data_IF_612448988233
#
_entry.id   IF_612448988233
#
_cell.length_a   1.000
_cell.length_b   1.000
_cell.length_c   1.000
_cell.angle_alpha   90.00
_cell.angle_beta   90.00
_cell.angle_gamma   90.00
#
_symmetry.space_group_name_H-M   'P 1'
#
loop_
_entity.id
_entity.type
_entity.pdbx_description
1 polymer ?
#
# COMPACT_ATOMS: atom_id res chain seq x y z
N UNK A 1 4.19 -22.48 -1.57
CA UNK A 1 3.68 -23.15 -1.84
C UNK A 1 3.24 -23.22 -3.62
N UNK A 2 3.12 -24.22 -3.97
CA UNK A 2 3.27 -24.07 -5.47
C UNK A 2 2.20 -23.29 -6.37
N UNK A 3 2.71 -22.03 -7.13
CA UNK A 3 1.78 -21.97 -8.26
C UNK A 3 1.33 -22.35 -9.50
N UNK A 4 0.47 -23.30 -9.92
CA UNK A 4 0.37 -23.47 -10.83
C UNK A 4 -0.65 -22.42 -11.87
N UNK A 5 0.34 -21.79 -13.08
CA UNK A 5 0.31 -21.36 -14.24
C UNK A 5 0.27 -22.35 -15.37
N UNK A 6 -1.22 -21.73 -16.57
CA UNK A 6 -1.07 -22.61 -17.57
C UNK A 6 -0.85 -21.14 -18.46
N UNK A 7 -0.02 -21.09 -19.39
CA UNK A 7 0.34 -20.10 -20.16
C UNK A 7 -0.40 -19.57 -21.55
N UNK A 8 -2.10 -20.09 -21.55
CA UNK A 8 -3.09 -19.58 -22.11
C UNK A 8 -3.86 -18.99 -21.62
N UNK A 9 -3.95 -18.05 -20.67
CA UNK A 9 -4.88 -17.02 -20.57
C UNK A 9 -5.40 -16.05 -21.25
N UNK A 10 -6.93 -15.81 -21.10
CA UNK A 10 -7.65 -14.55 -22.25
C UNK A 10 -8.95 -13.76 -20.97
N UNK A 11 -8.43 -14.24 -20.00
CA UNK A 11 -10.12 -13.52 -19.28
C UNK A 11 -9.10 -12.97 -17.56
N UNK A 12 -9.87 -12.23 -16.99
CA UNK A 12 -9.55 -11.37 -16.01
C UNK A 12 -8.75 -12.40 -15.00
N UNK A 13 -7.57 -11.75 -14.38
CA UNK A 13 -7.19 -12.63 -13.30
C UNK A 13 -7.88 -11.93 -11.69
N UNK A 14 -8.64 -13.09 -11.41
CA UNK A 14 -9.15 -12.61 -10.07
C UNK A 14 -8.72 -13.08 -8.95
N UNK A 15 -8.35 -12.07 -7.70
CA UNK A 15 -7.01 -12.34 -6.55
C UNK A 15 -8.27 -12.39 -5.56
N UNK A 16 -8.32 -13.67 -4.25
CA UNK A 16 -9.19 -13.49 -3.34
C UNK A 16 -8.37 -12.77 -2.24
N UNK A 17 -9.00 -11.35 -1.69
CA UNK A 17 -7.94 -10.65 -0.67
C UNK A 17 -9.04 -9.92 0.51
N UNK A 18 -8.75 -10.02 1.02
CA UNK A 18 -9.44 -9.30 2.58
C UNK A 18 -9.04 -8.00 2.87
N UNK A 19 -9.57 -6.69 2.24
CA UNK A 19 -9.53 -5.75 3.22
C UNK A 19 -10.40 -5.79 3.82
N UNK A 20 -9.43 -4.73 5.29
CA UNK A 20 -10.02 -3.76 5.89
C UNK A 20 -9.88 -2.87 5.49
N UNK A 21 -11.54 -1.99 5.40
CA UNK A 21 -11.25 -0.72 5.34
C UNK A 21 -11.46 -0.12 6.53
N UNK A 22 -10.00 0.07 7.03
CA UNK A 22 -9.96 0.76 8.16
C UNK A 22 -10.78 1.72 9.14
N UNK A 23 -11.90 1.81 8.63
CA UNK A 23 -13.85 2.82 9.23
C UNK A 23 -14.45 1.59 8.89
N UNK A 24 -14.00 1.14 10.77
CA UNK A 24 -15.41 0.26 11.12
C UNK A 24 -15.61 -1.10 10.07
N UNK A 25 -15.04 -1.97 10.17
CA UNK A 25 -15.87 -3.55 10.82
C UNK A 25 -14.42 -4.29 11.37
N UNK A 26 -14.90 -5.23 12.61
CA UNK A 26 -14.33 -5.99 12.70
C UNK A 26 -14.92 -7.73 11.90
N UNK A 27 -14.42 -8.06 11.14
CA UNK A 27 -13.94 -9.13 10.22
C UNK A 27 -12.97 -10.36 10.81
N UNK A 28 -13.00 -11.72 10.82
CA UNK A 28 -12.01 -12.63 11.40
C UNK A 28 -12.21 -13.65 10.34
N UNK A 29 -11.13 -14.42 10.15
CA UNK A 29 -10.87 -15.62 9.12
C UNK A 29 -10.25 -14.85 7.73
N UNK A 30 -8.97 -15.55 6.73
CA UNK A 30 -8.33 -17.25 6.94
C UNK A 30 -8.04 -17.10 5.81
N UNK A 31 -6.62 -17.44 5.84
CA UNK A 31 -5.70 -17.53 4.26
C UNK A 31 -5.85 -16.72 3.01
N UNK A 32 -5.08 -16.16 3.03
CA UNK A 32 -4.94 -15.30 1.59
C UNK A 32 -4.07 -16.29 0.67
N UNK A 33 -5.13 -16.58 -0.71
CA UNK A 33 -5.12 -17.56 -1.79
C UNK A 33 -4.89 -16.86 -2.87
N UNK A 34 -3.62 -16.43 -3.69
CA UNK A 34 -3.84 -16.28 -5.00
C UNK A 34 -3.90 -17.70 -5.81
N UNK A 35 -5.49 -17.17 -6.38
CA UNK A 35 -6.49 -18.04 -7.26
C UNK A 35 -6.31 -17.23 -8.78
N UNK A 36 -5.49 -17.82 -9.81
CA UNK A 36 -5.46 -17.07 -10.61
C UNK A 36 -6.43 -18.41 -11.78
N UNK A 37 -7.61 -18.05 -11.69
CA UNK A 37 -8.63 -18.45 -12.12
C UNK A 37 -8.55 -18.84 -13.95
N UNK A 38 -8.60 -19.82 -14.71
CA UNK A 38 -8.31 -19.99 -16.16
C UNK A 38 -9.13 -20.70 -16.00
N UNK A 39 -10.66 -20.61 -16.69
CA UNK A 39 -11.51 -21.50 -17.59
C UNK A 39 -12.97 -20.72 -17.60
N UNK A 40 -13.63 -20.64 -18.79
CA UNK A 40 -14.87 -20.54 -19.40
C UNK A 40 -15.65 -22.03 -18.98
N UNK A 41 -15.86 -22.17 -18.10
CA UNK A 41 -17.03 -23.26 -18.22
C UNK A 41 -17.47 -23.29 -16.63
N UNK A 42 -18.62 -22.86 -16.11
CA UNK A 42 -19.72 -23.76 -15.48
C UNK A 42 -20.72 -22.57 -14.62
N UNK A 43 -21.55 -21.63 -15.53
CA UNK A 43 -23.29 -21.53 -14.71
C UNK A 43 -23.30 -20.46 -13.60
N UNK A 44 -22.55 -20.56 -12.66
CA UNK A 44 -22.64 -19.37 -11.49
C UNK A 44 -21.87 -18.69 -11.20
N UNK A 45 -22.13 -17.28 -11.10
CA UNK A 45 -21.32 -15.89 -11.23
C UNK A 45 -20.21 -16.19 -10.03
N UNK A 46 -18.59 -15.94 -10.29
CA UNK A 46 -18.13 -16.18 -9.47
C UNK A 46 -18.20 -15.14 -7.81
N UNK A 47 -18.58 -14.26 -8.52
CA UNK A 47 -18.90 -12.92 -6.93
C UNK A 47 -20.34 -13.65 -6.11
N UNK A 48 -20.99 -14.34 -6.96
CA UNK A 48 -22.30 -14.94 -6.51
C UNK A 48 -21.79 -15.91 -5.37
N UNK A 49 -20.47 -17.18 -5.98
CA UNK A 49 -20.06 -17.94 -4.91
C UNK A 49 -19.15 -17.46 -4.07
N UNK A 50 -18.43 -16.18 -4.25
CA UNK A 50 -18.08 -15.77 -3.34
C UNK A 50 -18.99 -15.10 -1.78
N UNK A 51 -20.36 -14.53 -2.47
CA UNK A 51 -21.29 -13.99 -1.30
C UNK A 51 -22.37 -15.00 -0.91
N UNK A 52 -22.62 -16.24 -1.83
CA UNK A 52 -22.90 -17.30 -1.21
C UNK A 52 -21.96 -18.54 0.20
N UNK A 53 -20.23 -18.17 -0.41
CA UNK A 53 -19.34 -18.71 0.99
C UNK A 53 -19.62 -17.79 2.24
N UNK A 54 -19.83 -16.05 1.75
CA UNK A 54 -20.07 -15.70 2.94
C UNK A 54 -21.16 -15.49 4.15
N UNK A 55 -22.29 -16.01 3.02
CA UNK A 55 -23.61 -16.31 4.33
C UNK A 55 -23.41 -17.38 5.36
N UNK A 56 -22.33 -18.20 5.33
CA UNK A 56 -21.74 -19.29 6.32
C UNK A 56 -20.39 -19.35 7.14
N UNK A 57 -19.86 -18.04 6.12
CA UNK A 57 -18.33 -18.01 6.51
C UNK A 57 -18.06 -16.46 6.03
N UNK A 58 -16.61 -15.86 6.63
CA UNK A 58 -16.32 -14.27 6.72
C UNK A 58 -16.07 -14.13 5.11
N UNK A 59 -15.95 -12.56 4.97
CA UNK A 59 -16.42 -11.88 3.76
C UNK A 59 -14.86 -12.16 2.80
N UNK A 60 -14.88 -13.59 2.03
CA UNK A 60 -14.10 -13.52 0.75
C UNK A 60 -14.42 -12.14 -0.07
N UNK A 61 -13.47 -11.39 -0.41
CA UNK A 61 -13.45 -10.31 -1.19
C UNK A 61 -12.94 -10.77 -3.10
N UNK A 62 -12.97 -10.31 -3.48
CA UNK A 62 -12.17 -10.58 -5.00
C UNK A 62 -11.59 -9.56 -5.11
N UNK A 63 -10.60 -9.15 -5.07
CA UNK A 63 -9.56 -7.65 -6.40
C UNK A 63 -9.58 -8.30 -7.29
N UNK A 64 -9.96 -7.54 -8.31
CA UNK A 64 -9.44 -7.25 -10.06
C UNK A 64 -8.44 -7.26 -9.97
N UNK A 65 -7.99 -7.97 -10.63
CA UNK A 65 -6.35 -7.88 -11.63
C UNK A 65 -6.72 -7.93 -12.98
N UNK A 66 -5.48 -6.76 -13.60
CA UNK A 66 -5.33 -5.65 -14.33
C UNK A 66 -4.02 -6.43 -15.23
N UNK A 67 -4.25 -7.56 -16.02
CA UNK A 67 -3.05 -8.25 -16.68
C UNK A 67 -2.83 -7.56 -17.83
N UNK A 68 -1.78 -8.33 -18.98
CA UNK A 68 -1.51 -7.68 -20.14
C UNK A 68 -2.26 -8.16 -21.45
N UNK A 69 -3.23 -9.56 -21.00
CA UNK A 69 -4.02 -9.80 -21.70
C UNK A 69 -5.26 -9.31 -21.25
N UNK A 70 -5.68 -8.59 -20.42
CA UNK A 70 -6.90 -8.27 -20.11
C UNK A 70 -7.08 -6.63 -20.81
N UNK A 71 -8.40 -6.69 -21.60
CA UNK A 71 -8.66 -5.50 -21.65
C UNK A 71 -9.32 -4.44 -20.69
N UNK A 72 -9.13 -3.18 -21.53
CA UNK A 72 -9.39 -2.44 -20.13
C UNK A 72 -11.04 -2.15 -19.41
N UNK A 73 -11.46 -2.23 -20.50
CA UNK A 73 -13.49 -2.50 -20.16
C UNK A 73 -13.42 -3.78 -19.74
N UNK A 74 -12.78 -4.88 -19.45
CA UNK A 74 -13.43 -5.86 -18.57
C UNK A 74 -12.52 -5.47 -17.04
N UNK A 75 -11.30 -4.87 -17.46
CA UNK A 75 -11.01 -4.58 -15.94
C UNK A 75 -11.53 -3.78 -15.31
N UNK A 76 -12.05 -2.33 -16.25
CA UNK A 76 -12.95 -1.66 -15.23
C UNK A 76 -14.38 -2.16 -14.41
N UNK A 77 -15.27 -2.81 -15.44
CA UNK A 77 -16.11 -3.41 -15.01
C UNK A 77 -15.73 -4.52 -14.01
N UNK A 78 -14.97 -5.22 -13.84
CA UNK A 78 -14.42 -6.08 -12.58
C UNK A 78 -14.16 -4.82 -11.50
N UNK A 79 -13.65 -3.43 -11.60
CA UNK A 79 -13.67 -2.94 -10.27
C UNK A 79 -14.82 -2.00 -10.13
N UNK A 80 -15.17 -1.60 -10.82
CA UNK A 80 -16.76 -1.73 -10.65
C UNK A 80 -17.79 -2.12 -9.77
N UNK A 81 -17.57 -3.53 -9.91
CA UNK A 81 -18.43 -4.75 -9.05
C UNK A 81 -17.58 -4.85 -7.81
N UNK A 82 -16.44 -4.89 -7.88
CA UNK A 82 -15.51 -4.51 -6.23
C UNK A 82 -15.91 -3.59 -5.80
N UNK A 83 -15.87 -2.56 -6.29
CA UNK A 83 -16.50 -1.32 -5.05
C UNK A 83 -17.16 -1.18 -4.95
N UNK A 84 -18.94 -1.60 -6.24
CA UNK A 84 -20.25 -2.26 -5.19
C UNK A 84 -20.32 -3.01 -3.78
N UNK A 85 -19.25 -3.94 -3.88
CA UNK A 85 -19.24 -5.15 -3.35
C UNK A 85 -18.56 -4.58 -1.76
N UNK A 86 -17.80 -3.70 -1.93
CA UNK A 86 -17.18 -2.63 -0.68
C UNK A 86 -18.25 -1.91 -0.31
N UNK A 87 -19.17 -1.20 -1.13
CA UNK A 87 -20.04 -0.37 -0.65
C UNK A 87 -21.35 -0.86 0.47
N UNK A 88 -22.18 -2.17 -0.03
CA UNK A 88 -22.64 -3.25 0.25
C UNK A 88 -22.15 -3.62 1.67
N UNK A 89 -21.01 -3.93 1.48
CA UNK A 89 -20.32 -5.15 2.62
C UNK A 89 -19.84 -3.68 3.95
N UNK A 90 -19.79 -2.50 3.32
CA UNK A 90 -19.05 -1.51 4.46
C UNK A 90 -20.18 -0.48 4.73
N UNK A 91 -21.07 -0.26 3.99
CA UNK A 91 -21.73 0.91 3.61
C UNK A 91 -21.07 1.77 3.59
N UNK A 92 -20.17 2.36 2.92
CA UNK A 92 -19.54 3.35 2.13
C UNK A 92 -19.72 3.77 0.95
N UNK A 93 -20.39 5.30 0.99
CA UNK A 93 -20.91 4.96 -0.98
C UNK A 93 -19.35 5.47 -1.26
N UNK A 94 -18.64 6.02 -1.07
CA UNK A 94 -17.52 6.75 -2.35
C UNK A 94 -16.47 6.32 -2.05
N UNK A 95 -16.19 4.88 -2.40
CA UNK A 95 -15.06 4.18 -2.38
C UNK A 95 -14.07 4.68 -3.40
N UNK A 96 -13.12 5.71 -3.07
CA UNK A 96 -12.24 6.43 -4.07
C UNK A 96 -10.68 5.84 -4.05
N UNK A 97 -9.76 6.29 -4.66
CA UNK A 97 -8.55 6.13 -4.93
C UNK A 97 -7.65 6.63 -3.13
N UNK A 98 -8.29 7.24 -2.70
CA UNK A 98 -7.68 7.60 -1.45
C UNK A 98 -8.05 6.81 -0.27
N UNK A 99 -9.22 6.02 -0.13
CA UNK A 99 -9.02 4.69 0.95
C UNK A 99 -8.44 3.30 0.18
N UNK A 100 -8.17 3.27 -0.94
CA UNK A 100 -7.34 2.45 -1.27
C UNK A 100 -5.63 2.51 -0.74
N UNK A 101 -5.67 3.42 -0.89
CA UNK A 101 -4.13 4.44 -0.38
C UNK A 101 -4.26 4.15 1.51
N UNK A 102 -4.94 5.09 2.07
CA UNK A 102 -4.95 4.41 3.39
C UNK A 102 -5.00 2.58 3.65
N UNK A 103 -5.49 1.94 3.07
CA UNK A 103 -5.93 0.37 2.97
C UNK A 103 -4.34 -0.07 3.12
N UNK A 104 -3.72 0.67 1.52
CA UNK A 104 -2.36 -0.02 1.78
C UNK A 104 -1.36 0.89 2.76
N UNK A 105 -1.35 2.00 3.30
CA UNK A 105 -0.96 2.41 4.15
C UNK A 105 -0.47 1.95 5.57
N UNK A 106 -1.86 1.34 5.76
CA UNK A 106 -2.36 0.40 6.96
C UNK A 106 -1.92 -1.16 6.48
N UNK A 107 -1.89 -1.49 5.85
CA UNK A 107 -1.35 -2.64 5.72
C UNK A 107 0.52 -2.54 5.40
N UNK A 108 1.35 -1.63 5.29
CA UNK A 108 2.19 -1.40 5.45
C UNK A 108 2.99 -1.08 6.83
N UNK A 109 1.78 -0.06 7.96
CA UNK A 109 1.93 -0.14 9.05
C UNK A 109 2.08 -1.06 9.86
N UNK A 110 1.35 -2.46 9.56
CA UNK A 110 1.25 -3.46 9.93
C UNK A 110 2.74 -4.50 10.27
N UNK A 111 3.04 -4.43 8.47
CA UNK A 111 4.44 -4.82 8.29
C UNK A 111 5.10 -4.41 9.57
N UNK A 112 5.29 -2.60 9.65
CA UNK A 112 6.28 -1.84 10.20
C UNK A 112 6.11 -1.98 11.58
N UNK A 113 4.71 -2.28 11.86
CA UNK A 113 5.05 -2.43 13.65
C UNK A 113 4.55 -4.64 14.25
N UNK A 114 5.41 -5.23 13.30
CA UNK A 114 5.50 -6.23 13.49
C UNK A 114 4.33 -7.21 13.90
N UNK A 115 3.16 -6.83 13.52
CA UNK A 115 1.95 -6.62 13.98
C UNK A 115 1.20 -8.26 13.15
N UNK A 116 0.39 -9.31 14.27
CA UNK A 116 -0.02 -10.58 13.04
C UNK A 116 -1.21 -10.36 12.03
N UNK A 117 -0.71 -10.95 10.91
CA UNK A 117 -2.00 -10.35 9.82
C UNK A 117 -3.03 -10.96 9.98
N UNK A 118 -3.32 -11.84 11.40
CA UNK A 118 -4.48 -12.66 11.16
C UNK A 118 -5.45 -11.86 12.60
N UNK A 119 -5.10 -10.69 13.41
CA UNK A 119 -6.12 -10.08 13.99
C UNK A 119 -6.90 -9.09 13.33
N UNK A 120 -6.23 -8.66 12.24
CA UNK A 120 -7.14 -7.96 11.34
C UNK A 120 -7.85 -8.80 10.44
N UNK A 121 -6.40 -8.47 9.34
CA UNK A 121 -6.99 -9.57 7.75
C UNK A 121 -7.42 -10.81 7.97
N UNK A 122 -7.61 -11.35 9.34
CA UNK A 122 -8.21 -12.84 9.33
C UNK A 122 -7.20 -13.58 9.10
N UNK A 123 -6.16 -13.73 8.46
CA UNK A 123 -5.16 -14.40 8.17
C UNK A 123 -4.31 -14.00 6.43
N UNK A 124 -3.30 -15.06 6.64
CA UNK A 124 -2.27 -14.84 5.02
C UNK A 124 -1.10 -14.29 6.38
N UNK A 125 -0.10 -14.89 5.63
CA UNK A 125 1.43 -14.47 5.75
C UNK A 125 1.92 -13.46 5.94
N UNK A 126 2.96 -13.11 5.98
CA UNK A 126 3.69 -11.97 5.86
C UNK A 126 4.05 -11.76 4.01
N UNK A 127 4.49 -12.81 3.57
CA UNK A 127 4.83 -13.01 2.83
C UNK A 127 3.58 -12.56 1.16
N UNK A 128 2.42 -13.71 1.83
CA UNK A 128 1.59 -13.50 1.09
C UNK A 128 0.46 -12.05 1.10
N UNK A 129 0.62 -11.23 2.16
CA UNK A 129 0.12 -9.74 1.81
C UNK A 129 1.59 -9.04 1.45
N UNK A 130 2.52 -9.07 1.33
CA UNK A 130 3.24 -8.54 0.47
C UNK A 130 3.13 -8.16 -0.94
N UNK A 131 2.94 -9.83 -1.42
CA UNK A 131 2.79 -10.04 -2.47
C UNK A 131 1.15 -9.17 -3.43
N UNK A 132 0.49 -8.39 -2.21
CA UNK A 132 -0.56 -7.92 -2.83
C UNK A 132 -0.46 -6.07 -3.10
N UNK A 133 0.47 -5.76 -2.47
CA UNK A 133 0.87 -4.41 -2.39
C UNK A 133 1.14 -3.64 -4.19
N UNK A 134 1.74 -4.56 -4.78
CA UNK A 134 1.71 -3.85 -6.23
C UNK A 134 0.51 -4.16 -6.59
N UNK A 135 -0.46 -4.42 -6.44
CA UNK A 135 -1.65 -4.57 -7.16
C UNK A 135 -2.70 -3.70 -6.35
N UNK A 136 -2.69 -3.14 -5.10
CA UNK A 136 -3.18 -2.02 -4.36
C UNK A 136 -2.76 -0.98 -4.83
N UNK A 137 -1.26 -1.13 -5.08
CA UNK A 137 -0.82 0.61 -5.96
C UNK A 137 -1.56 0.38 -7.23
N UNK A 138 -1.65 -0.57 -8.60
CA UNK A 138 -2.18 -0.84 -9.49
C UNK A 138 -3.61 -0.04 -9.49
N UNK A 139 -4.47 -0.75 -8.68
CA UNK A 139 -5.24 -0.14 -8.31
C UNK A 139 -5.80 1.43 -8.23
N UNK A 140 -5.49 1.44 -7.04
CA UNK A 140 -5.02 3.47 -6.67
C UNK A 140 -4.75 4.26 -8.12
N UNK A 141 -3.62 3.39 -9.05
CA UNK A 141 -2.64 4.33 -10.21
C UNK A 141 -3.82 4.04 -11.49
N UNK A 142 -4.53 3.19 -11.63
CA UNK A 142 -5.91 3.06 -12.74
C UNK A 142 -6.91 4.07 -12.22
N UNK A 143 -7.41 4.48 -11.02
CA UNK A 143 -7.87 5.53 -10.44
C UNK A 143 -7.50 6.65 -10.87
N UNK A 144 -6.32 7.25 -10.53
CA UNK A 144 -5.86 8.49 -10.44
C UNK A 144 -6.12 8.92 -11.96
N UNK A 145 -4.94 7.78 -12.62
CA UNK A 145 -4.62 8.01 -14.18
C UNK A 145 -6.16 8.33 -15.09
N UNK A 146 -7.41 7.26 -15.06
CA UNK A 146 -8.45 7.53 -15.79
C UNK A 146 -8.76 8.70 -15.20
N UNK A 147 -9.31 9.32 -13.14
CA UNK A 147 -9.41 10.36 -13.31
C UNK A 147 -8.81 11.76 -13.31
N UNK A 148 -7.63 11.56 -14.30
CA UNK A 148 -6.61 12.36 -14.35
C UNK A 148 -6.60 13.28 -13.11
N UNK A 149 -6.55 12.44 -11.99
CA UNK A 149 -5.82 13.33 -10.42
C UNK A 149 -4.25 13.49 -10.40
N UNK A 150 -3.52 12.82 -11.38
CA UNK A 150 -2.46 12.57 -10.88
C UNK A 150 -1.35 13.92 -10.56
N UNK A 151 -1.35 14.93 -11.54
CA UNK A 151 -0.48 16.02 -11.32
C UNK A 151 -1.44 17.14 -10.72
N UNK A 152 -2.69 16.95 -9.98
CA UNK A 152 -3.30 17.55 -8.43
C UNK A 152 -2.57 16.89 -7.43
N UNK A 153 -2.35 15.79 -7.45
CA UNK A 153 -2.22 14.79 -5.79
C UNK A 153 -0.31 15.67 -5.80
N UNK A 154 0.14 15.09 -7.36
CA UNK A 154 1.36 15.98 -7.72
C UNK A 154 1.64 16.86 -6.43
N UNK A 155 0.96 18.10 -7.01
CA UNK A 155 0.90 19.60 -6.15
C UNK A 155 0.74 19.07 -4.96
N UNK A 156 -0.48 18.48 -4.36
CA UNK A 156 -0.57 18.25 -2.75
C UNK A 156 0.58 17.69 -2.26
N UNK A 157 1.10 16.67 -2.77
CA UNK A 157 2.26 16.15 -2.36
C UNK A 157 3.40 17.42 -2.09
N UNK A 158 3.77 18.17 -3.05
CA UNK A 158 4.67 18.70 -2.70
C UNK A 158 4.59 19.84 -1.84
N UNK A 159 3.12 20.42 -1.68
CA UNK A 159 2.64 21.40 -1.16
C UNK A 159 2.62 21.06 0.67
N UNK A 160 2.57 19.17 0.81
CA UNK A 160 2.93 18.76 1.68
C UNK A 160 4.32 18.68 2.34
N UNK A 161 5.10 18.49 1.10
CA UNK A 161 6.76 18.25 1.42
C UNK A 161 7.33 20.13 1.93
N UNK A 162 6.80 20.88 1.74
CA UNK A 162 7.52 22.21 1.75
C UNK A 162 7.09 22.51 3.45
N UNK A 163 8.46 23.32 4.08
CA UNK A 163 7.92 23.57 5.19
C UNK A 163 7.28 24.12 6.14
N UNK A 164 6.41 23.97 6.77
CA UNK A 164 5.33 24.49 7.70
C UNK A 164 5.84 25.39 8.60
N UNK A 165 5.24 26.30 9.15
CA UNK A 165 5.80 27.07 10.06
C UNK A 165 5.53 26.35 11.50
N UNK A 166 6.44 25.97 12.43
CA UNK A 166 6.26 25.86 14.03
C UNK A 166 4.77 25.61 14.61
N UNK A 167 4.18 26.45 14.27
CA UNK A 167 3.05 26.81 15.05
C UNK A 167 1.38 25.48 14.50
N UNK A 168 1.99 25.56 13.31
CA UNK A 168 0.61 24.56 12.34
C UNK A 168 1.78 23.30 12.00
N UNK A 169 3.00 23.04 12.46
CA UNK A 169 3.83 21.48 12.23
C UNK A 169 3.34 20.56 12.67
N UNK A 170 3.06 20.76 13.82
CA UNK A 170 2.56 19.34 14.73
C UNK A 170 1.00 19.06 14.66
N UNK A 171 0.32 20.28 14.57
CA UNK A 171 -1.36 19.52 14.09
C UNK A 171 -1.09 19.42 12.63
N UNK A 172 -0.43 19.34 11.69
CA UNK A 172 -0.22 18.47 10.43
C UNK A 172 0.35 16.88 10.53
N UNK A 173 0.59 16.88 11.89
CA UNK A 173 1.23 15.25 12.11
C UNK A 173 -0.02 14.63 12.14
N UNK A 174 -1.19 15.01 12.89
CA UNK A 174 -2.68 14.27 13.29
C UNK A 174 -3.70 14.44 12.32
N UNK A 175 -3.14 15.18 10.84
CA UNK A 175 -3.99 14.98 9.78
C UNK A 175 -4.34 13.49 9.03
N UNK A 176 -5.63 13.25 8.98
CA UNK A 176 -5.76 11.80 8.57
C UNK A 176 -4.69 11.83 6.74
N UNK A 177 -4.79 12.52 6.28
CA UNK A 177 -3.61 12.69 5.20
C UNK A 177 -2.24 13.31 5.93
N UNK A 178 -1.45 12.47 6.90
CA UNK A 178 -0.41 12.97 7.67
C UNK A 178 0.81 12.33 6.89
N UNK A 179 1.82 12.18 7.82
CA UNK A 179 3.21 11.24 6.86
C UNK A 179 3.15 10.26 6.42
N UNK A 180 2.50 9.82 7.10
CA UNK A 180 2.03 7.72 6.91
C UNK A 180 1.39 7.82 5.34
N UNK A 181 0.67 8.69 4.94
CA UNK A 181 -0.11 9.02 4.00
C UNK A 181 0.51 9.46 2.85
N UNK A 182 1.14 10.51 3.28
CA UNK A 182 1.80 11.22 1.91
C UNK A 182 3.36 10.30 1.58
N UNK A 183 3.56 9.59 2.68
CA UNK A 183 4.75 8.73 2.37
C UNK A 183 4.34 7.64 1.04
N UNK A 184 3.42 6.86 1.69
CA UNK A 184 2.31 6.02 1.11
C UNK A 184 1.76 6.46 -0.62
N UNK A 185 1.21 7.46 -0.44
CA UNK A 185 1.36 7.93 -1.58
C UNK A 185 2.47 8.43 -2.47
N UNK A 186 3.38 9.18 -2.21
CA UNK A 186 4.19 9.19 -3.36
C UNK A 186 5.38 7.81 -3.62
N UNK A 187 5.06 6.87 -3.34
CA UNK A 187 5.24 5.37 -4.03
C UNK A 187 4.59 5.79 -5.93
N UNK A 188 3.35 5.87 -5.79
CA UNK A 188 2.78 6.38 -6.90
C UNK A 188 2.67 7.52 -7.76
N UNK A 189 3.54 8.81 -6.99
CA UNK A 189 3.42 10.01 -7.57
C UNK A 189 4.98 9.94 -7.90
N UNK A 190 6.23 9.69 -7.28
CA UNK A 190 7.19 10.02 -7.39
C UNK A 190 8.13 9.46 -7.91
N UNK A 191 8.67 9.79 -8.92
CA UNK A 191 9.94 8.81 -9.87
C UNK A 191 11.31 8.39 -8.95
N UNK A 192 11.65 7.50 -9.02
CA UNK A 192 12.85 7.29 -8.33
C UNK A 192 13.80 8.11 -8.60
N UNK A 193 14.31 8.44 -9.25
CA UNK A 193 15.25 9.39 -9.51
C UNK A 193 15.32 10.51 -8.39
N UNK A 194 13.69 11.32 -8.50
CA UNK A 194 13.55 12.18 -7.10
C UNK A 194 13.37 11.80 -6.00
N UNK A 195 12.63 10.97 -5.79
CA UNK A 195 13.48 10.02 -4.91
C UNK A 195 14.49 10.28 -4.07
N UNK A 196 15.13 9.41 -4.56
CA UNK A 196 16.98 9.42 -4.46
C UNK A 196 17.47 10.42 -4.60
N UNK A 197 17.34 11.51 -5.07
CA UNK A 197 17.97 12.84 -5.06
C UNK A 197 17.55 13.40 -3.69
N UNK A 198 16.05 13.86 -3.34
CA UNK A 198 15.69 14.72 -2.64
C UNK A 198 14.30 14.10 -1.32
N UNK A 199 13.57 13.67 -2.25
CA UNK A 199 12.70 13.27 -2.12
C UNK A 199 12.23 12.23 -0.36
N UNK A 200 13.05 11.42 -0.72
CA UNK A 200 12.99 10.34 0.39
C UNK A 200 14.12 11.12 1.63
N UNK A 201 14.81 12.17 2.24
CA UNK A 201 15.02 12.78 3.02
C UNK A 201 14.60 13.71 3.80
N UNK A 202 13.00 14.30 2.40
CA UNK A 202 12.77 14.99 3.02
C UNK A 202 11.27 14.14 4.24
N UNK A 203 10.52 13.14 3.22
CA UNK A 203 9.69 12.28 4.23
C UNK A 203 10.29 11.63 5.30
N UNK A 204 11.43 11.21 5.18
CA UNK A 204 12.45 10.96 6.41
C UNK A 204 12.36 11.63 7.66
N UNK A 205 12.55 12.99 7.61
CA UNK A 205 12.36 14.09 8.70
C UNK A 205 11.05 13.90 8.62
N UNK A 206 10.27 13.85 8.33
CA UNK A 206 8.37 14.42 8.25
C UNK A 206 8.08 12.72 9.30
N UNK A 207 8.21 11.95 9.01
CA UNK A 207 8.31 10.02 9.88
C UNK A 207 9.09 10.53 11.12
N UNK A 208 10.13 10.82 11.35
CA UNK A 208 10.45 10.79 12.62
C UNK A 208 10.05 11.73 13.32
N UNK A 209 10.14 12.90 12.90
CA UNK A 209 9.24 13.67 13.48
C UNK A 209 7.67 13.41 14.14
N UNK A 210 7.33 12.85 13.19
CA UNK A 210 6.12 12.47 13.81
C UNK A 210 6.07 11.32 14.90
N UNK A 211 6.68 10.40 15.23
CA UNK A 211 7.12 9.94 15.96
C UNK A 211 7.19 10.17 16.86
N UNK A 212 8.56 11.01 17.13
CA UNK A 212 9.14 11.60 18.31
C UNK A 212 7.65 12.40 19.12
N UNK A 213 7.36 13.35 18.47
CA UNK A 213 5.99 13.93 18.59
C UNK A 213 5.08 12.49 19.26
N UNK A 214 4.87 11.65 18.59
CA UNK A 214 3.46 11.10 19.05
C UNK A 214 3.90 9.86 20.38
N UNK A 215 5.07 10.11 20.28
CA UNK A 215 5.63 9.22 21.53
C UNK A 215 6.00 10.07 22.98
N UNK A 216 6.47 11.06 22.49
CA UNK A 216 6.31 12.21 23.81
C UNK A 216 4.96 12.47 23.86
N UNK A 217 3.66 12.70 23.74
CA UNK A 217 2.21 13.45 23.74
C UNK A 217 1.25 11.71 23.38
N UNK A 218 1.33 11.31 24.80
CA UNK A 218 -0.08 9.95 24.77
C UNK A 218 -1.36 10.48 25.06
N UNK A 219 -1.37 11.77 24.63
CA UNK A 219 -2.77 12.12 24.25
C UNK A 219 -2.97 13.08 22.73
N UNK A 220 -4.66 12.40 22.27
CA UNK A 220 -4.49 11.83 21.10
C UNK A 220 -5.13 13.80 20.36
N UNK A 221 -5.35 14.28 21.41
CA UNK A 221 -5.45 15.61 21.29
C UNK A 221 -4.64 16.85 20.82
N UNK A 222 -4.89 18.09 19.89
CA UNK A 222 -4.45 17.87 18.75
C UNK A 222 -3.65 19.79 19.17
N UNK A 223 -3.69 20.23 21.47
CA UNK A 223 -3.76 21.55 21.67
C UNK A 223 -1.92 21.37 21.86
N UNK A 224 -1.01 20.32 21.77
CA UNK A 224 0.37 20.26 21.61
C UNK A 224 1.12 21.10 21.07
N UNK A 225 1.25 22.38 21.53
CA UNK A 225 1.45 23.71 21.17
C UNK A 225 3.45 23.22 20.72
N UNK A 226 4.45 22.59 21.63
CA UNK A 226 5.44 22.66 21.71
C UNK A 226 6.20 20.93 22.67
N UNK A 227 7.13 20.16 21.87
CA UNK A 227 7.83 19.25 22.48
C UNK A 227 8.81 19.38 22.79
N UNK A 228 9.58 18.39 23.62
CA UNK A 228 11.05 18.37 23.91
C UNK A 228 11.62 17.80 22.73
N UNK A 229 12.76 18.58 22.83
CA UNK A 229 13.55 17.98 21.41
C UNK A 229 14.70 17.03 22.06
N UNK A 230 14.75 16.87 23.18
CA UNK A 230 15.87 15.51 23.81
C UNK A 230 15.31 14.19 22.64
N UNK A 231 16.39 13.92 22.03
CA UNK A 231 16.29 11.87 21.90
C UNK A 231 15.60 11.04 22.70
N UNK A 232 14.58 10.52 22.38
CA UNK A 232 13.87 9.27 22.76
C UNK A 232 14.88 7.90 22.80
N UNK A 233 14.57 6.67 23.12
CA UNK A 233 15.22 5.74 22.72
C UNK A 233 14.94 5.25 21.08
N UNK A 234 15.68 4.55 20.56
CA UNK A 234 15.27 3.96 19.68
C UNK A 234 14.26 2.99 19.19
N UNK A 235 13.70 2.68 20.14
CA UNK A 235 11.95 1.55 20.22
C UNK A 235 11.47 2.41 19.73
N UNK A 236 11.49 3.95 20.74
CA UNK A 236 10.13 5.36 20.15
C UNK A 236 10.11 5.36 18.58
N UNK A 237 11.00 5.12 18.08
CA UNK A 237 11.38 5.39 16.15
C UNK A 237 10.83 4.06 15.65
N UNK A 238 11.24 3.36 16.10
CA UNK A 238 11.50 1.81 15.24
C UNK A 238 10.12 1.68 14.55
N UNK A 239 9.09 1.91 15.03
CA UNK A 239 7.93 1.75 14.06
C UNK A 239 7.83 2.50 12.44
N UNK A 240 8.31 3.73 12.86
CA UNK A 240 8.47 5.07 11.73
C UNK A 240 9.78 4.79 10.92
N UNK A 241 11.08 3.77 11.70
CA UNK A 241 11.72 3.62 10.90
C UNK A 241 11.51 2.63 9.66
N UNK A 242 10.68 1.84 10.21
CA UNK A 242 10.71 0.36 9.60
C UNK A 242 9.23 0.73 8.66
N UNK A 243 8.45 1.41 8.81
CA UNK A 243 7.35 2.11 7.74
C UNK A 243 8.28 2.93 6.06
N UNK A 244 9.51 3.69 7.00
CA UNK A 244 10.16 4.25 5.64
C UNK A 244 10.89 3.04 5.29
N UNK A 245 11.57 2.48 5.91
CA UNK A 245 12.06 1.54 5.20
C UNK A 245 11.46 0.35 4.32
N UNK A 246 10.19 -0.18 4.91
CA UNK A 246 9.51 -0.75 3.62
C UNK A 246 9.11 0.27 2.34
N UNK A 247 9.35 1.64 2.60
CA UNK A 247 9.05 2.23 1.11
C UNK A 247 10.23 2.41 0.13
N UNK A 248 11.23 3.10 1.10
CA UNK A 248 12.80 2.92 0.32
C UNK A 248 12.84 1.86 -0.45
N UNK A 249 12.84 0.53 0.13
CA UNK A 249 13.10 -0.94 -0.42
C UNK A 249 11.92 -1.18 -1.48
N UNK A 250 10.85 -0.61 -1.37
CA UNK A 250 10.05 -0.48 -2.54
C UNK A 250 11.07 0.48 -3.91
N UNK A 251 11.48 1.32 -3.30
CA UNK A 251 11.57 2.26 -4.77
C UNK A 251 13.14 1.07 -5.28
N UNK A 252 13.46 0.52 -4.24
CA UNK A 252 15.05 -0.49 -5.04
C UNK A 252 14.89 -1.36 -5.46
N UNK A 253 13.42 -2.21 -5.14
CA UNK A 253 13.30 -3.82 -5.62
C UNK A 253 11.94 -3.38 -6.93
N UNK A 254 11.00 -2.81 -6.60
CA UNK A 254 9.63 -2.36 -7.24
C UNK A 254 10.59 -1.48 -8.87
N UNK A 255 10.78 -0.33 -8.45
CA UNK A 255 10.66 0.78 -9.29
C UNK A 255 12.08 1.12 -9.88
N UNK A 256 13.17 0.59 -9.71
CA UNK A 256 14.71 0.66 -10.09
C UNK A 256 14.20 1.13 -11.59
N UNK A 257 13.31 -0.43 -11.64
CA UNK A 257 13.68 -0.65 -13.66
C UNK A 257 12.50 -0.14 -13.91
N UNK A 258 12.11 0.94 -13.57
CA UNK A 258 10.80 1.59 -14.58
C UNK A 258 11.08 3.02 -15.28
N UNK A 259 11.22 2.62 -16.10
CA UNK A 259 11.46 3.70 -17.09
C UNK A 259 10.56 4.77 -17.54
N UNK A 260 11.00 6.16 -17.57
CA UNK A 260 9.70 7.01 -18.06
C UNK A 260 10.23 8.05 -19.40
N UNK A 261 9.48 7.66 -19.91
CA UNK A 261 10.04 8.40 -21.61
C UNK A 261 9.12 10.29 -21.53
N UNK A 262 9.93 10.99 -21.74
CA UNK A 262 9.97 12.53 -21.36
C UNK A 262 8.09 12.89 -21.91
N UNK A 263 7.41 12.10 -22.68
CA UNK A 263 6.35 12.33 -22.76
C UNK A 263 4.98 11.89 -21.74
N UNK A 264 5.66 11.19 -20.62
CA UNK A 264 4.51 10.40 -20.19
C UNK A 264 4.54 10.66 -18.85
N UNK A 265 3.67 10.24 -17.56
CA UNK A 265 3.77 10.62 -16.26
C UNK A 265 4.21 9.49 -15.83
N UNK A 266 4.88 9.52 -14.27
CA UNK A 266 5.14 8.43 -13.60
C UNK A 266 4.32 7.25 -13.33
N UNK A 267 3.34 8.06 -12.78
CA UNK A 267 2.09 7.35 -12.64
C UNK A 267 1.56 6.43 -13.92
N UNK A 268 1.73 6.64 -15.16
CA UNK A 268 1.48 6.05 -16.24
C UNK A 268 1.97 4.94 -16.38
N UNK A 269 3.52 5.45 -16.57
CA UNK A 269 4.32 4.47 -16.54
C UNK A 269 4.90 3.34 -15.64
N UNK A 270 3.95 3.58 -14.49
CA UNK A 270 4.48 2.64 -13.31
C UNK A 270 2.94 1.41 -13.36
N UNK A 271 2.05 2.61 -13.44
CA UNK A 271 0.80 1.40 -13.86
C UNK A 271 0.74 0.54 -15.00
N UNK A 272 1.48 0.78 -15.78
CA UNK A 272 2.00 -0.17 -17.80
C UNK A 272 3.02 -1.01 -16.74
N UNK A 273 4.06 -0.48 -16.17
CA UNK A 273 5.32 -1.39 -15.75
C UNK A 273 4.30 -2.73 -14.92
N UNK A 274 3.93 -2.32 -13.87
CA UNK A 274 3.17 -3.00 -12.85
C UNK A 274 2.20 -4.50 -13.84
N UNK A 275 1.67 -4.03 -14.62
CA UNK A 275 0.60 -4.79 -15.30
C UNK A 275 0.86 -5.88 -16.58
N UNK A 276 2.71 -5.17 -16.84
CA UNK A 276 3.39 -6.29 -17.50
C UNK A 276 4.08 -7.03 -16.79
N UNK A 277 4.72 -6.80 -15.26
CA UNK A 277 5.81 -6.96 -14.81
C UNK A 277 5.51 -8.00 -13.63
N UNK A 278 4.30 -8.86 -13.32
CA UNK A 278 3.36 -9.66 -12.75
C UNK A 278 4.72 -10.25 -11.58
N UNK A 279 4.96 -11.20 -12.41
CA UNK A 279 6.26 -12.56 -12.32
C UNK A 279 7.46 -12.33 -11.66
N UNK A 280 7.88 -10.90 -11.92
CA UNK A 280 9.01 -10.07 -11.70
C UNK A 280 8.56 -9.28 -10.48
N UNK A 281 7.46 -9.04 -10.07
CA UNK A 281 7.32 -8.16 -9.04
C UNK A 281 7.35 -9.33 -8.20
N UNK A 282 6.14 -10.29 -7.98
CA UNK A 282 6.75 -11.25 -7.04
C UNK A 282 7.26 -11.58 -6.51
N UNK A 283 8.73 -11.96 -7.53
CA UNK A 283 10.13 -12.48 -7.28
C UNK A 283 10.84 -11.03 -6.19
N UNK A 284 10.36 -10.32 -6.92
CA UNK A 284 11.26 -8.95 -6.01
C UNK A 284 10.34 -8.85 -4.43
N UNK A 285 8.99 -9.02 -4.38
CA UNK A 285 8.89 -9.24 -3.22
C UNK A 285 9.05 -10.01 -2.36
N UNK A 286 9.42 -10.77 -2.76
CA UNK A 286 9.93 -12.49 -1.97
C UNK A 286 11.07 -11.81 -1.41
N UNK A 287 11.68 -11.06 -2.69
CA UNK A 287 13.26 -10.11 -2.09
C UNK A 287 13.56 -9.19 -0.42
N UNK A 288 12.27 -8.42 -1.37
CA UNK A 288 12.17 -7.43 -0.80
C UNK A 288 11.70 -7.65 1.06
N UNK A 289 11.34 -8.84 1.13
CA UNK A 289 10.62 -9.51 2.63
C UNK A 289 12.20 -10.17 3.00
N UNK A 290 12.60 -10.41 2.53
CA UNK A 290 13.98 -11.38 3.16
C UNK A 290 14.70 -10.05 3.85
N UNK A 291 14.61 -8.86 2.79
CA UNK A 291 15.63 -8.12 3.33
C UNK A 291 15.00 -7.42 4.67
N UNK A 292 13.85 -7.30 4.34
CA UNK A 292 13.48 -6.56 5.37
C UNK A 292 13.20 -7.10 6.83
N UNK A 293 13.23 -8.59 7.14
CA UNK A 293 13.23 -9.63 8.00
C UNK A 293 14.33 -9.94 8.64
N UNK A 294 15.09 -9.45 7.69
CA UNK A 294 16.92 -10.59 7.64
C UNK A 294 17.78 -9.12 8.74
N UNK A 295 17.47 -7.89 7.86
CA UNK A 295 18.46 -6.84 8.12
C UNK A 295 17.79 -5.93 8.60
N UNK A 296 16.91 -5.19 8.46
CA UNK A 296 15.87 -4.15 9.09
C UNK A 296 15.10 -4.33 10.17
N UNK A 297 14.07 -5.50 10.15
CA UNK A 297 14.06 -5.90 11.68
C UNK A 297 14.58 -6.13 12.92
N UNK A 298 15.49 -6.88 12.87
CA UNK A 298 16.36 -6.87 13.82
C UNK A 298 17.45 -5.90 14.58
N UNK A 299 17.59 -4.84 13.18
CA UNK A 299 18.05 -3.54 14.41
C UNK A 299 17.33 -3.25 15.66
N UNK A 300 18.70 -2.85 16.47
CA UNK A 300 18.44 -2.51 17.52
C UNK A 300 18.65 -1.12 18.29
N UNK A 301 19.55 0.12 16.90
CA UNK A 301 20.27 1.26 17.32
C UNK A 301 19.78 1.80 16.51
N UNK A 302 19.82 3.49 15.79
CA UNK A 302 19.48 4.04 14.96
C UNK A 302 21.11 3.81 13.46
N UNK A 303 21.92 3.73 14.75
CA UNK A 303 23.10 3.45 13.80
C UNK A 303 23.13 2.09 12.84
N UNK A 304 22.89 1.06 13.44
CA UNK A 304 22.55 -0.36 12.75
C UNK A 304 21.62 0.27 11.72
N UNK A 305 20.26 0.64 12.29
CA UNK A 305 19.31 0.84 10.61
C UNK A 305 20.09 1.67 9.68
N UNK A 306 20.95 2.65 9.70
CA UNK A 306 21.87 3.44 8.53
C UNK A 306 22.36 3.05 8.38
N UNK A 307 23.20 1.85 8.61
CA UNK A 307 24.14 1.22 7.86
C UNK A 307 23.50 -0.17 6.69
N UNK A 308 22.13 -0.38 7.30
CA UNK A 308 21.72 -1.50 6.40
C UNK A 308 20.47 -0.25 5.38
N UNK A 309 20.42 0.75 5.35
CA UNK A 309 19.52 1.56 4.63
C UNK A 309 20.21 2.26 3.73
N UNK A 310 21.78 1.70 3.45
CA UNK A 310 22.54 2.81 2.97
C UNK A 310 22.43 2.77 1.24
#
# INVERSE_FOLDING_TARGET
>A
MRVKRDNTCKCGVLLIFNFYLFTKIKIKIGFIHIIVFNRLARVRDEWESAALQNANTKCNGLLPMWGPSVAESAYANCLARHNSYLQEATGQRDISYMQTVHDLKLLLLRFAQEKSFHEDTGGGGPQSNMNLVPYLMHMSLYVINTTRRSSAEERNLLAYLEPKPSDRLIDSLYDTEGPLYWLTMAIMLTPYPKWKSTHHLMHFNKIILMAHVYHTNSSIAPNVRSVPMTPHDYIAYKPALMFFALINTMYEYYFKAVEVPENKSWSVCLADYIRQNDESLLKSSEKMMATFSEDFLPCTSFEEFCDVAR
#
